data_IF_962496174627
#
_entry.id   IF_962496174627
#
_cell.length_a   1.000
_cell.length_b   1.000
_cell.length_c   1.000
_cell.angle_alpha   90.00
_cell.angle_beta   90.00
_cell.angle_gamma   90.00
#
_symmetry.space_group_name_H-M   'P 1'
#
loop_
_entity.id
_entity.type
_entity.pdbx_description
1 polymer ?
#
# COMPACT_ATOMS: atom_id res chain seq x y z
N UNK A 1 -15.61 -15.73 5.74
CA UNK A 1 -15.46 -13.98 6.70
C UNK A 1 -15.25 -13.66 5.64
N UNK A 2 -15.98 -12.29 6.29
CA UNK A 2 -14.91 -10.97 5.08
C UNK A 2 -13.89 -9.52 6.54
N UNK A 3 -13.60 -9.62 5.38
CA UNK A 3 -12.72 -8.48 6.04
C UNK A 3 -12.15 -7.41 4.97
N UNK A 4 -11.73 -6.31 5.56
CA UNK A 4 -10.55 -4.93 4.85
C UNK A 4 -9.31 -4.95 5.72
N UNK A 5 -8.46 -4.43 4.48
CA UNK A 5 -7.24 -3.86 4.84
C UNK A 5 -7.23 -2.76 4.28
N UNK A 6 -6.77 -1.76 4.45
CA UNK A 6 -6.26 0.09 4.52
C UNK A 6 -4.71 0.08 4.33
N UNK A 7 -3.90 0.27 3.20
CA UNK A 7 -3.12 1.01 3.92
C UNK A 7 -2.83 2.19 3.08
N UNK A 8 -2.17 3.02 4.16
CA UNK A 8 -2.20 4.55 3.94
C UNK A 8 -0.64 5.06 3.63
N UNK A 9 -0.27 5.92 2.60
CA UNK A 9 1.35 5.81 2.30
C UNK A 9 1.42 7.43 2.10
N UNK A 10 2.22 7.96 2.39
CA UNK A 10 2.56 9.25 2.91
C UNK A 10 4.62 9.12 2.46
N UNK A 11 4.64 10.70 2.10
CA UNK A 11 6.18 10.41 1.55
C UNK A 11 6.49 9.36 0.79
N UNK A 12 5.99 9.32 -0.55
CA UNK A 12 6.51 8.02 -1.49
C UNK A 12 7.85 8.37 -2.29
N UNK A 13 8.63 6.90 -2.02
CA UNK A 13 9.99 7.13 -2.27
C UNK A 13 10.43 7.99 -4.08
N UNK A 14 11.24 9.03 -4.34
CA UNK A 14 11.05 9.92 -5.29
C UNK A 14 11.38 8.94 -6.29
N UNK A 15 12.01 7.59 -6.61
CA UNK A 15 12.18 6.93 -7.83
C UNK A 15 10.53 6.97 -8.51
N UNK A 16 10.12 6.42 -7.51
CA UNK A 16 8.85 5.65 -7.94
C UNK A 16 7.71 6.89 -7.95
N UNK A 17 7.75 8.19 -7.25
CA UNK A 17 6.91 9.17 -7.32
C UNK A 17 7.15 10.35 -8.90
N UNK A 18 8.58 9.82 -9.29
CA UNK A 18 8.86 10.22 -10.91
C UNK A 18 8.19 9.33 -11.67
N UNK A 19 7.86 8.08 -11.49
CA UNK A 19 7.59 7.11 -12.31
C UNK A 19 5.98 7.68 -12.72
N UNK A 20 5.16 7.53 -11.53
CA UNK A 20 3.47 8.32 -11.15
C UNK A 20 3.55 9.81 -12.23
N UNK A 21 4.43 10.81 -11.59
CA UNK A 21 4.37 11.85 -12.13
C UNK A 21 4.95 12.06 -14.10
N UNK A 22 4.94 11.36 -14.23
CA UNK A 22 5.66 11.30 -15.63
C UNK A 22 4.70 11.55 -16.71
N UNK A 23 4.73 12.71 -17.33
CA UNK A 23 3.55 12.61 -18.19
C UNK A 23 3.43 12.11 -19.44
N UNK A 24 2.58 11.45 -20.17
CA UNK A 24 2.19 10.30 -21.04
C UNK A 24 2.67 8.82 -21.01
N UNK A 25 3.26 8.67 -20.10
CA UNK A 25 3.45 7.17 -19.43
C UNK A 25 1.70 6.61 -19.77
N UNK A 26 1.86 5.37 -20.74
CA UNK A 26 1.21 4.08 -20.74
C UNK A 26 0.68 3.50 -19.32
N UNK A 27 -0.77 2.90 -18.87
CA UNK A 27 -0.30 2.34 -17.80
C UNK A 27 0.07 0.75 -18.18
N UNK A 28 0.53 0.52 -19.07
CA UNK A 28 1.43 -0.61 -19.13
C UNK A 28 2.70 -0.37 -18.74
N UNK A 29 3.56 1.05 -19.27
CA UNK A 29 4.48 1.02 -18.79
C UNK A 29 4.93 1.12 -17.29
N UNK A 30 3.75 1.98 -16.66
CA UNK A 30 3.81 2.29 -15.44
C UNK A 30 3.73 1.15 -14.70
N UNK A 31 2.61 -0.01 -15.38
CA UNK A 31 2.82 -1.53 -14.48
C UNK A 31 4.32 -2.08 -14.46
N UNK A 32 4.81 -1.76 -15.52
CA UNK A 32 6.47 -2.57 -16.24
C UNK A 32 7.26 -1.77 -15.27
N UNK A 33 7.36 -0.70 -14.86
CA UNK A 33 8.48 -0.09 -14.17
C UNK A 33 8.31 0.00 -12.61
N UNK A 34 7.45 -0.29 -12.21
CA UNK A 34 6.70 -0.22 -10.50
C UNK A 34 6.53 -1.10 -10.20
N UNK A 35 5.85 -2.89 -10.85
CA UNK A 35 5.52 -3.51 -10.58
C UNK A 35 3.90 -3.60 -9.71
N UNK A 36 2.94 -2.03 -9.61
CA UNK A 36 1.97 -2.51 -9.20
C UNK A 36 0.63 -2.72 -9.81
N UNK A 37 0.83 -3.46 -10.50
CA UNK A 37 0.09 -4.26 -11.15
C UNK A 37 0.28 -5.62 -10.43
N UNK A 38 1.30 -6.23 -10.11
CA UNK A 38 1.40 -7.74 -9.76
C UNK A 38 1.93 -7.70 -8.18
N UNK A 39 1.11 -6.44 -7.66
CA UNK A 39 0.99 -6.56 -5.90
C UNK A 39 0.72 -7.39 -5.14
N UNK A 40 -0.69 -8.10 -6.08
CA UNK A 40 -1.17 -9.93 -5.51
C UNK A 40 -1.41 -10.52 -7.38
N UNK A 41 -0.77 -11.51 -7.28
CA UNK A 41 -0.88 -12.13 -8.63
C UNK A 41 -2.47 -13.12 -8.56
N UNK A 42 -2.55 -13.33 -9.81
CA UNK A 42 -3.70 -13.97 -10.21
C UNK A 42 -5.07 -12.80 -10.50
N UNK A 43 -4.89 -11.51 -10.47
CA UNK A 43 -6.18 -10.34 -10.71
C UNK A 43 -5.97 -10.17 -11.67
N UNK A 44 -7.07 -9.98 -11.84
CA UNK A 44 -7.77 -9.01 -13.59
C UNK A 44 -7.64 -7.55 -13.31
N UNK A 45 -6.58 -7.27 -13.57
CA UNK A 45 -6.32 -5.62 -13.60
C UNK A 45 -6.84 -4.51 -14.48
N UNK A 46 -7.63 -3.78 -13.80
CA UNK A 46 -8.01 -2.33 -14.66
C UNK A 46 -7.11 -1.23 -14.56
N UNK A 47 -7.21 -0.18 -15.08
CA UNK A 47 -6.21 1.21 -14.15
C UNK A 47 -6.30 2.02 -15.10
N UNK A 48 -5.88 3.26 -14.95
CA UNK A 48 -5.90 4.36 -15.75
C UNK A 48 -4.93 5.00 -15.02
N UNK A 49 -4.37 6.03 -16.21
CA UNK A 49 -3.40 7.56 -15.71
C UNK A 49 -3.88 8.57 -16.43
N UNK A 50 -4.46 9.63 -15.00
CA UNK A 50 -4.69 10.59 -15.73
C UNK A 50 -3.86 11.60 -15.95
N UNK A 51 -4.48 12.75 -16.49
CA UNK A 51 -3.87 14.01 -17.16
C UNK A 51 -3.63 15.12 -15.81
N UNK A 52 -2.53 16.14 -15.74
CA UNK A 52 -1.73 15.70 -16.00
C UNK A 52 -1.11 14.21 -15.63
N UNK A 53 -0.87 14.36 -14.22
CA UNK A 53 -0.61 13.60 -13.39
C UNK A 53 -1.36 12.63 -12.68
N UNK A 54 -1.13 11.57 -12.20
CA UNK A 54 -2.03 10.57 -11.17
C UNK A 54 -2.55 9.05 -11.81
N UNK A 55 -2.64 8.39 -11.07
CA UNK A 55 -3.22 6.91 -11.36
C UNK A 55 -4.27 6.38 -10.37
N UNK A 56 -4.48 5.27 -10.78
CA UNK A 56 -5.91 4.75 -10.25
C UNK A 56 -5.92 3.38 -10.58
N UNK A 57 -5.54 1.90 -9.96
CA UNK A 57 -6.26 0.74 -10.49
C UNK A 57 -6.74 -0.26 -9.74
N UNK A 58 -7.79 -0.75 -10.25
CA UNK A 58 -9.02 -1.90 -9.45
C UNK A 58 -8.19 -3.35 -10.25
N UNK A 59 -8.66 -3.89 -8.81
CA UNK A 59 -8.16 -5.37 -9.58
C UNK A 59 -9.15 -6.24 -9.18
N UNK A 60 -9.70 -7.49 -9.54
CA UNK A 60 -10.52 -8.29 -8.82
C UNK A 60 -10.32 -9.57 -9.37
N UNK A 61 -10.41 -10.79 -8.87
CA UNK A 61 -10.28 -11.85 -8.49
C UNK A 61 -10.97 -12.70 -7.68
N UNK A 62 -12.39 -13.46 -8.56
CA UNK A 62 -13.58 -13.72 -7.91
C UNK A 62 -14.14 -13.04 -6.72
N UNK A 63 -14.18 -13.00 -5.51
CA UNK A 63 -14.74 -12.59 -4.76
C UNK A 63 -13.89 -11.51 -4.05
N UNK A 64 -12.42 -11.31 -4.65
CA UNK A 64 -11.56 -10.52 -4.29
C UNK A 64 -11.29 -9.56 -4.75
N UNK A 65 -11.25 -8.56 -4.17
CA UNK A 65 -10.74 -6.97 -4.94
C UNK A 65 -9.42 -6.22 -4.17
N UNK A 66 -8.60 -5.69 -5.18
CA UNK A 66 -7.89 -4.89 -4.52
C UNK A 66 -8.01 -3.01 -5.45
N UNK A 67 -7.65 -2.53 -4.49
CA UNK A 67 -8.26 -0.94 -5.05
C UNK A 67 -6.37 -0.04 -4.64
N UNK A 68 -5.96 1.01 -5.85
CA UNK A 68 -5.02 1.73 -5.56
C UNK A 68 -5.27 2.67 -5.97
N UNK A 69 -4.95 4.08 -4.97
CA UNK A 69 -5.16 5.45 -5.34
C UNK A 69 -3.49 6.21 -5.45
N UNK A 70 -2.91 6.83 -6.42
CA UNK A 70 -2.13 7.51 -6.12
C UNK A 70 -2.01 9.28 -6.64
N UNK A 71 -1.53 10.13 -5.91
CA UNK A 71 -1.34 11.44 -5.81
C UNK A 71 0.19 11.54 -5.91
N UNK A 72 1.06 11.96 -7.11
CA UNK A 72 1.96 11.90 -7.20
C UNK A 72 2.94 13.00 -6.94
N UNK A 73 2.20 14.11 -6.78
CA UNK A 73 2.50 15.53 -6.62
C UNK A 73 3.57 15.89 -5.08
N UNK A 74 4.59 16.69 -5.77
CA UNK A 74 5.87 16.80 -4.34
C UNK A 74 5.58 17.36 -3.33
N UNK A 75 4.36 17.57 -3.09
CA UNK A 75 4.34 18.94 -1.87
C UNK A 75 3.18 17.99 -1.14
N UNK A 76 3.23 16.88 -1.90
CA UNK A 76 2.15 16.16 -0.31
C UNK A 76 1.71 14.65 -1.43
N UNK A 77 2.55 14.07 -1.82
CA UNK A 77 2.57 12.90 -2.51
C UNK A 77 1.76 11.52 -1.16
N UNK A 78 1.04 10.99 -1.71
CA UNK A 78 0.45 10.22 -1.31
C UNK A 78 -0.45 8.62 -2.11
N UNK A 79 -0.29 7.40 -1.81
CA UNK A 79 -1.00 6.53 -2.27
C UNK A 79 -1.64 5.95 -0.92
N UNK A 80 -3.36 5.39 -1.85
CA UNK A 80 -3.54 4.18 -1.10
C UNK A 80 -3.69 2.44 -1.69
N UNK A 81 -4.06 1.71 -0.71
CA UNK A 81 -4.44 0.73 -1.39
C UNK A 81 -5.00 -0.18 -0.51
N UNK A 82 -6.00 -0.54 -1.25
CA UNK A 82 -7.41 -1.29 -0.42
C UNK A 82 -7.92 -2.86 -1.06
N UNK A 83 -7.47 -3.78 0.03
CA UNK A 83 -8.31 -5.17 -0.21
C UNK A 83 -9.11 -5.56 0.40
N UNK A 84 -10.11 -6.86 0.24
CA UNK A 84 -10.61 -7.97 0.94
C UNK A 84 -10.20 -8.73 1.56
N UNK A 85 -8.78 -9.32 0.65
CA UNK A 85 -7.89 -10.55 0.90
C UNK A 85 -7.93 -10.68 2.46
N UNK A 86 -8.30 -11.60 2.57
CA UNK A 86 -7.93 -12.36 3.86
C UNK A 86 -6.62 -12.70 3.57
N UNK A 87 -5.70 -12.03 4.59
CA UNK A 87 -4.73 -12.47 5.29
C UNK A 87 -4.95 -12.97 6.25
N UNK A 88 -4.23 -14.15 7.15
CA UNK A 88 -4.42 -14.83 8.37
C UNK A 88 -4.08 -13.30 9.34
N UNK A 89 -3.89 -14.15 10.63
CA UNK A 89 -3.19 -13.42 11.82
C UNK A 89 -1.71 -12.43 11.62
N UNK A 90 -1.29 -12.76 10.35
CA UNK A 90 0.37 -12.05 9.77
C UNK A 90 -0.40 -11.44 8.41
N UNK A 91 -0.24 -9.88 8.19
CA UNK A 91 -0.47 -9.50 7.30
C UNK A 91 0.79 -8.84 6.48
N UNK A 92 1.83 -9.02 7.33
CA UNK A 92 3.07 -8.32 6.98
C UNK A 92 3.82 -8.67 5.52
N UNK A 93 3.29 -10.12 5.00
CA UNK A 93 3.68 -10.15 3.71
C UNK A 93 3.21 -9.21 2.45
N UNK A 94 2.04 -9.28 3.04
CA UNK A 94 0.86 -7.79 1.59
C UNK A 94 1.40 -7.12 2.12
N UNK A 95 1.60 -6.42 3.03
CA UNK A 95 1.87 -4.74 3.29
C UNK A 95 3.58 -4.85 2.72
N UNK A 96 4.68 -5.39 2.96
CA UNK A 96 5.58 -5.81 2.48
C UNK A 96 6.03 -5.67 0.88
N UNK A 97 5.02 -6.32 0.16
CA UNK A 97 4.77 -6.03 -1.56
C UNK A 97 4.47 -4.36 -1.64
N UNK A 98 3.01 -4.02 -0.76
CA UNK A 98 2.97 -2.84 -1.34
C UNK A 98 4.02 -1.71 -0.70
N UNK A 99 4.46 -1.92 -0.19
CA UNK A 99 5.77 -0.98 0.59
C UNK A 99 7.03 -0.79 -0.52
N UNK A 100 7.70 -2.33 -0.88
CA UNK A 100 8.18 -2.21 -2.20
C UNK A 100 7.89 -1.72 -2.97
N UNK A 101 6.64 -1.66 -3.71
CA UNK A 101 6.47 -0.59 -4.32
C UNK A 101 6.17 0.91 -4.41
N UNK A 102 5.57 1.29 -3.52
CA UNK A 102 5.71 2.39 -3.33
C UNK A 102 6.86 3.58 -2.27
N UNK A 103 7.27 2.64 -1.26
CA UNK A 103 8.88 2.87 -0.76
C UNK A 103 8.40 4.51 -0.35
N UNK A 104 6.96 4.41 1.04
CA UNK A 104 6.77 5.64 1.64
C UNK A 104 7.34 5.93 2.80
N UNK A 105 7.74 6.71 3.01
CA UNK A 105 8.58 6.95 4.62
C UNK A 105 7.58 6.70 5.48
N UNK A 106 6.49 6.81 5.71
CA UNK A 106 4.99 6.87 6.75
C UNK A 106 4.01 6.04 6.08
N UNK A 107 3.35 5.35 6.72
CA UNK A 107 2.01 4.64 6.55
C UNK A 107 1.20 4.50 7.90
N UNK A 108 -0.25 4.65 7.19
CA UNK A 108 -1.47 4.04 8.22
C UNK A 108 -1.77 2.33 7.90
N UNK A 109 -2.72 1.45 8.79
CA UNK A 109 -3.14 0.69 8.37
C UNK A 109 -4.56 1.00 9.20
N UNK A 110 -5.27 0.98 7.98
CA UNK A 110 -6.88 -0.08 9.34
C UNK A 110 -7.04 -0.98 8.63
N UNK A 111 -7.78 -1.83 9.35
CA UNK A 111 -7.74 -3.12 9.33
C UNK A 111 -9.51 -3.67 9.79
N UNK A 112 -10.37 -4.43 9.30
CA UNK A 112 -11.65 -4.40 10.26
C UNK A 112 -12.19 -6.26 9.31
N UNK A 113 -11.72 -6.94 10.83
CA UNK A 113 -11.78 -8.46 11.04
C UNK A 113 -12.95 -8.84 11.85
N UNK A 114 -13.60 -10.22 11.89
CA UNK A 114 -14.59 -10.78 12.72
C UNK A 114 -13.85 -11.03 13.90
N UNK A 115 -12.70 -11.38 14.05
CA UNK A 115 -11.57 -11.79 14.67
C UNK A 115 -10.21 -11.66 15.52
N UNK A 116 -9.81 -11.25 16.20
CA UNK A 116 -8.66 -10.96 16.56
C UNK A 116 -7.87 -9.46 15.96
N UNK A 117 -6.58 -9.01 16.12
CA UNK A 117 -6.33 -8.08 15.57
C UNK A 117 -5.06 -8.31 14.55
N UNK A 118 -4.54 -6.98 13.43
CA UNK A 118 -4.02 -7.23 12.57
C UNK A 118 -2.13 -7.28 13.25
N UNK A 119 -1.57 -8.49 13.47
CA UNK A 119 -0.41 -7.84 13.91
C UNK A 119 0.89 -7.98 12.43
N UNK A 120 1.38 -6.89 12.45
CA UNK A 120 2.43 -6.22 11.85
C UNK A 120 3.75 -6.47 11.96
N UNK A 121 4.82 -7.09 11.56
CA UNK A 121 5.95 -7.25 11.64
C UNK A 121 6.90 -6.77 10.70
N UNK A 122 7.07 -5.58 10.57
CA UNK A 122 7.51 -5.52 8.80
C UNK A 122 9.52 -4.47 9.50
N UNK A 123 10.22 -5.00 9.31
CA UNK A 123 11.69 -4.34 9.33
C UNK A 123 11.75 -3.11 9.28
N UNK A 124 12.65 -2.23 9.63
CA UNK A 124 12.51 -1.19 9.55
C UNK A 124 11.79 -0.14 10.10
N UNK A 125 11.12 -0.69 10.90
CA UNK A 125 10.24 0.59 11.75
C UNK A 125 10.27 1.17 12.54
N UNK A 126 11.18 2.25 12.18
CA UNK A 126 11.53 2.86 13.40
C UNK A 126 10.87 3.70 14.93
N UNK A 127 9.47 4.10 14.26
CA UNK A 127 8.34 4.54 15.15
C UNK A 127 7.04 3.31 14.80
N UNK A 128 6.00 3.52 15.81
CA UNK A 128 4.38 2.87 15.74
C UNK A 128 3.97 3.21 16.83
N UNK A 129 2.25 3.62 16.41
CA UNK A 129 1.21 3.92 17.24
C UNK A 129 0.01 2.72 17.01
N UNK A 130 -0.44 2.07 17.63
CA UNK A 130 -1.53 1.02 17.53
C UNK A 130 -2.27 1.04 18.35
N UNK A 131 -3.84 1.47 17.79
CA UNK A 131 -5.09 1.04 18.67
C UNK A 131 -5.93 -0.41 18.20
N UNK A 132 -6.27 -0.75 18.97
CA UNK A 132 -7.55 -2.03 18.86
C UNK A 132 -8.83 -2.15 19.21
N UNK A 133 -10.16 -2.00 18.58
CA UNK A 133 -11.45 -1.92 19.14
C UNK A 133 -12.35 -2.73 18.17
N UNK A 134 -12.75 -3.37 19.65
CA UNK A 134 -14.14 -4.33 19.65
C UNK A 134 -15.20 -3.46 18.84
N UNK A 135 -16.04 -3.66 17.95
CA UNK A 135 -16.90 -3.07 17.88
C UNK A 135 -18.30 -3.63 17.86
N UNK A 136 -19.50 -3.07 17.77
CA UNK A 136 -20.41 -3.72 18.27
C UNK A 136 -21.54 -4.50 17.21
N UNK A 137 -20.67 -4.47 15.96
CA UNK A 137 -21.22 -5.08 14.34
C UNK A 137 -20.45 -6.29 14.68
N UNK A 138 -19.44 -6.96 15.56
CA UNK A 138 -18.61 -8.17 15.48
C UNK A 138 -17.40 -7.92 14.91
N UNK A 139 -16.54 -6.53 14.43
CA UNK A 139 -15.72 -6.70 13.46
C UNK A 139 -14.44 -5.98 15.26
N UNK A 140 -13.31 -6.39 14.89
CA UNK A 140 -12.03 -5.83 15.67
C UNK A 140 -11.65 -5.10 14.51
N UNK A 141 -11.42 -3.52 14.84
CA UNK A 141 -10.94 -2.38 14.18
C UNK A 141 -9.50 -2.70 14.64
N UNK A 142 -8.38 -2.41 13.76
CA UNK A 142 -6.96 -2.07 14.29
C UNK A 142 -6.87 -0.93 13.33
N UNK A 143 -6.23 0.45 13.61
CA UNK A 143 -5.83 1.17 13.26
C UNK A 143 -4.05 1.57 14.08
N UNK A 144 -3.32 1.52 13.03
CA UNK A 144 -1.58 1.95 13.55
C UNK A 144 -1.14 2.73 12.66
N UNK A 145 -0.59 3.87 12.79
CA UNK A 145 0.89 4.46 12.09
C UNK A 145 1.95 4.21 12.39
N UNK A 146 3.24 4.29 11.41
CA UNK A 146 3.95 3.41 11.13
C UNK A 146 4.69 4.55 10.68
N UNK A 147 6.19 4.76 11.04
CA UNK A 147 6.87 5.61 10.27
C UNK A 147 8.76 4.56 10.00
N UNK A 148 9.14 4.48 8.64
CA UNK A 148 10.12 3.33 8.37
C UNK A 148 11.14 4.32 8.95
N UNK A 149 12.37 3.68 9.32
CA UNK A 149 13.91 4.32 9.05
C UNK A 149 14.26 4.51 7.67
N UNK A 150 15.04 5.68 7.60
CA UNK A 150 15.61 5.87 6.43
C UNK A 150 16.88 4.69 6.00
N UNK A 151 16.94 3.96 5.29
CA UNK A 151 17.94 2.90 4.85
C UNK A 151 19.01 3.83 4.58
N UNK A 152 19.93 3.42 4.83
CA UNK A 152 21.29 4.14 5.01
C UNK A 152 21.78 3.72 3.31
N UNK A 153 22.07 4.70 2.32
CA UNK A 153 22.57 3.93 1.35
C UNK A 153 23.60 3.70 1.21
N UNK A 154 23.84 2.50 1.12
CA UNK A 154 25.44 1.45 0.73
C UNK A 154 25.99 2.48 -0.59
N UNK A 155 26.04 3.51 -1.02
CA UNK A 155 26.69 4.63 -1.38
C UNK A 155 28.11 5.16 -1.11
N UNK A 156 28.50 4.25 0.02
CA UNK A 156 30.07 5.02 0.66
C UNK A 156 30.46 3.85 1.05
N UNK A 157 30.70 2.89 0.11
CA UNK A 157 32.00 1.67 0.44
C UNK A 157 32.67 1.46 -1.36
N UNK A 158 33.96 1.91 -1.37
CA UNK A 158 34.11 1.91 -2.25
C UNK A 158 34.46 2.12 -3.58
#
# INVERSE_FOLDING_TARGET
DDTTTEILMYDLGEDIRRIFSTPGLTTEEIRMKTGVGEILAGFQVSDWAFQPVGYSLNAINDDLYYTIHVTPEESATYASFETNLSTDRDISDLVGRVLNVFKPQKFDIVGFRPEGACQLRIPGIASQQREIRDLECGYSLTFGTYELCEAEDSQSAM
#
